data_IF_629217424677
#
_entry.id   IF_629217424677
#
_cell.length_a   1.000
_cell.length_b   1.000
_cell.length_c   1.000
_cell.angle_alpha   90.00
_cell.angle_beta   90.00
_cell.angle_gamma   90.00
#
_symmetry.space_group_name_H-M   'P 1'
#
loop_
_entity.id
_entity.type
_entity.pdbx_description
1 polymer ?
#
# COMPACT_ATOMS: atom_id res chain seq x y z
N UNK A 1 6.62 -65.02 -29.75
CA UNK A 1 7.52 -64.49 -29.30
C UNK A 1 7.38 -62.92 -28.60
N UNK A 2 6.63 -63.01 -26.87
CA UNK A 2 6.04 -61.71 -26.83
C UNK A 2 7.13 -60.83 -26.34
N UNK A 3 7.58 -59.80 -27.22
CA UNK A 3 9.26 -58.92 -27.00
C UNK A 3 8.43 -58.13 -26.33
N UNK A 4 8.11 -57.42 -25.46
CA UNK A 4 8.28 -56.25 -24.60
C UNK A 4 8.13 -55.06 -25.07
N UNK A 5 9.62 -55.20 -26.31
CA UNK A 5 10.06 -54.11 -27.00
C UNK A 5 8.70 -52.91 -27.90
N UNK A 6 8.30 -52.35 -27.08
CA UNK A 6 7.61 -51.24 -28.09
C UNK A 6 6.07 -50.50 -27.29
N UNK A 7 6.18 -51.16 -25.55
CA UNK A 7 5.13 -50.72 -24.57
C UNK A 7 5.64 -49.51 -24.11
N UNK A 8 4.34 -48.32 -23.92
CA UNK A 8 4.85 -47.48 -23.29
C UNK A 8 5.27 -47.26 -21.46
N UNK A 9 6.29 -46.94 -21.15
CA UNK A 9 7.26 -46.83 -20.08
C UNK A 9 6.66 -46.21 -18.86
N UNK A 10 5.56 -44.96 -20.01
CA UNK A 10 5.14 -43.86 -18.83
C UNK A 10 3.50 -44.26 -18.68
N UNK A 11 3.03 -45.55 -18.83
CA UNK A 11 1.69 -45.60 -18.74
C UNK A 11 1.70 -46.76 -17.22
N UNK A 12 0.62 -46.50 -16.66
CA UNK A 12 0.73 -47.45 -15.43
C UNK A 12 -0.62 -48.44 -15.61
N UNK A 13 -0.42 -49.39 -15.16
CA UNK A 13 -1.75 -50.38 -14.90
C UNK A 13 -2.62 -50.47 -13.71
N UNK A 14 -1.75 -49.95 -12.75
CA UNK A 14 -2.52 -49.64 -11.64
C UNK A 14 -2.79 -48.24 -11.69
N UNK A 15 -4.23 -47.67 -10.60
CA UNK A 15 -4.70 -46.63 -10.64
C UNK A 15 -5.85 -45.85 -11.34
N UNK A 16 -6.34 -46.37 -12.85
CA UNK A 16 -6.71 -46.33 -13.68
C UNK A 16 -6.46 -45.54 -14.63
N UNK A 17 -5.25 -45.22 -14.32
CA UNK A 17 -4.42 -44.39 -15.38
C UNK A 17 -4.99 -44.87 -17.05
N UNK A 18 -5.06 -46.25 -17.18
CA UNK A 18 -5.13 -47.09 -18.83
C UNK A 18 -6.72 -46.67 -18.88
N UNK A 19 -7.35 -46.64 -18.49
CA UNK A 19 -9.05 -46.50 -18.40
C UNK A 19 -8.87 -44.77 -18.96
N UNK A 20 -8.39 -44.11 -18.46
CA UNK A 20 -8.16 -42.65 -18.66
C UNK A 20 -7.61 -42.20 -20.19
N UNK A 21 -6.40 -42.82 -20.19
CA UNK A 21 -6.19 -42.34 -21.64
C UNK A 21 -6.66 -43.22 -22.94
N UNK A 22 -7.39 -44.87 -22.65
CA UNK A 22 -8.47 -44.84 -23.51
C UNK A 22 -9.65 -44.37 -23.79
N UNK A 23 -9.85 -43.36 -22.89
CA UNK A 23 -11.36 -42.76 -23.03
C UNK A 23 -10.73 -41.53 -24.00
N UNK A 24 -9.51 -40.94 -23.37
CA UNK A 24 -9.04 -39.58 -24.06
C UNK A 24 -8.66 -40.18 -25.65
N UNK A 25 -8.13 -41.78 -25.65
CA UNK A 25 -7.89 -41.75 -27.15
C UNK A 25 -9.40 -42.11 -28.19
N UNK A 26 -10.47 -42.82 -27.28
CA UNK A 26 -11.32 -42.58 -27.86
C UNK A 26 -12.29 -41.40 -28.36
N UNK A 27 -12.03 -40.23 -27.32
CA UNK A 27 -12.23 -38.65 -27.58
C UNK A 27 -11.60 -38.16 -28.39
N UNK A 28 -10.65 -38.48 -29.13
CA UNK A 28 -9.81 -38.02 -30.64
C UNK A 28 -10.67 -37.19 -31.61
N UNK A 29 -10.70 -36.17 -32.16
CA UNK A 29 -11.13 -35.92 -33.36
C UNK A 29 -10.71 -35.77 -34.48
N UNK A 30 -8.88 -36.71 -34.40
CA UNK A 30 -7.91 -37.05 -35.97
C UNK A 30 -9.14 -38.28 -36.30
N UNK A 31 -9.61 -38.34 -37.48
CA UNK A 31 -10.02 -39.51 -38.48
C UNK A 31 -8.54 -40.40 -38.63
N UNK A 32 -7.75 -40.28 -38.89
CA UNK A 32 -6.21 -41.10 -39.47
C UNK A 32 -6.02 -41.81 -38.07
N UNK A 33 -6.41 -41.04 -36.71
CA UNK A 33 -5.81 -41.81 -35.84
C UNK A 33 -6.86 -42.20 -35.64
N UNK A 34 -7.97 -42.35 -35.20
CA UNK A 34 -9.12 -43.14 -34.86
C UNK A 34 -9.38 -43.90 -36.14
N UNK A 35 -8.83 -44.37 -37.23
CA UNK A 35 -8.99 -45.11 -37.93
C UNK A 35 -7.78 -46.45 -37.51
N UNK A 36 -6.73 -45.57 -37.89
CA UNK A 36 -5.56 -46.38 -36.91
C UNK A 36 -6.07 -47.33 -35.28
N UNK A 37 -6.32 -46.30 -34.51
CA UNK A 37 -7.00 -47.13 -33.42
C UNK A 37 -8.03 -47.96 -33.76
N UNK A 38 -8.52 -48.11 -34.49
CA UNK A 38 -10.28 -48.94 -34.71
C UNK A 38 -9.35 -50.29 -35.36
N UNK A 39 -8.12 -50.12 -36.16
CA UNK A 39 -7.45 -51.31 -36.30
C UNK A 39 -6.77 -52.12 -35.29
N UNK A 40 -5.85 -51.10 -35.20
CA UNK A 40 -5.00 -51.64 -33.24
C UNK A 40 -5.75 -52.52 -32.31
N UNK A 41 -7.20 -52.38 -32.04
CA UNK A 41 -7.91 -52.46 -31.10
C UNK A 41 -8.95 -53.20 -30.92
N UNK A 42 -9.08 -53.60 -32.79
CA UNK A 42 -10.15 -55.02 -33.43
C UNK A 42 -10.35 -56.21 -32.64
N UNK A 43 -11.62 -56.18 -32.39
CA UNK A 43 -12.16 -57.81 -31.35
C UNK A 43 -11.12 -57.52 -30.16
N UNK A 44 -10.55 -56.69 -29.49
CA UNK A 44 -9.81 -56.90 -28.20
C UNK A 44 -10.71 -56.03 -27.14
N UNK A 45 -11.00 -56.91 -25.79
CA UNK A 45 -12.01 -55.92 -24.78
C UNK A 45 -10.71 -54.78 -24.36
N UNK A 46 -11.64 -54.23 -24.17
CA UNK A 46 -10.82 -52.69 -23.23
C UNK A 46 -9.88 -53.17 -22.28
N UNK A 47 -8.33 -53.18 -21.87
CA UNK A 47 -7.47 -53.42 -20.89
C UNK A 47 -5.76 -53.03 -20.81
N UNK A 48 -5.75 -53.27 -20.04
CA UNK A 48 -3.83 -52.07 -20.19
C UNK A 48 -3.32 -52.11 -21.22
N UNK A 49 -3.12 -54.17 -21.73
CA UNK A 49 -2.36 -54.75 -22.93
C UNK A 49 -2.52 -53.95 -23.91
N UNK A 50 -3.73 -54.39 -24.20
CA UNK A 50 -4.77 -53.13 -25.58
C UNK A 50 -4.45 -51.96 -25.91
N UNK A 51 -4.54 -50.93 -24.54
CA UNK A 51 -4.28 -49.91 -24.78
C UNK A 51 -2.42 -49.54 -24.52
N UNK A 52 -1.82 -50.03 -23.94
CA UNK A 52 -0.36 -50.24 -24.40
C UNK A 52 0.32 -50.57 -25.59
N UNK A 53 -0.48 -51.87 -26.59
CA UNK A 53 -0.13 -51.89 -27.87
C UNK A 53 -0.77 -51.16 -29.03
N UNK A 54 -1.81 -50.87 -28.82
CA UNK A 54 -2.10 -49.63 -29.57
C UNK A 54 -1.41 -48.32 -29.09
N UNK A 55 -1.07 -47.88 -28.62
CA UNK A 55 0.05 -46.56 -28.45
C UNK A 55 1.31 -47.13 -28.90
N UNK A 56 1.88 -48.33 -28.60
CA UNK A 56 2.94 -48.84 -29.68
C UNK A 56 2.78 -48.81 -31.19
N UNK A 57 1.40 -49.03 -31.25
CA UNK A 57 0.89 -48.92 -33.02
C UNK A 57 1.27 -47.94 -33.41
N UNK A 58 0.77 -47.03 -32.55
CA UNK A 58 0.44 -45.60 -32.84
C UNK A 58 1.98 -44.74 -33.30
N UNK A 59 2.98 -45.28 -32.64
CA UNK A 59 4.28 -44.53 -32.36
C UNK A 59 4.86 -45.28 -33.52
N UNK A 60 4.53 -45.66 -34.42
CA UNK A 60 5.17 -46.64 -35.95
C UNK A 60 4.84 -45.34 -36.59
N UNK A 61 3.74 -44.65 -36.63
CA UNK A 61 3.57 -43.12 -37.95
C UNK A 61 3.88 -42.07 -37.23
N UNK A 62 4.14 -40.97 -38.20
CA UNK A 62 4.78 -39.80 -37.94
C UNK A 62 3.31 -38.81 -36.97
N UNK A 63 2.64 -39.24 -37.50
CA UNK A 63 0.68 -38.55 -36.83
C UNK A 63 0.71 -38.68 -35.36
N UNK A 64 0.77 -40.51 -35.44
CA UNK A 64 0.61 -41.42 -34.27
C UNK A 64 1.81 -40.32 -32.84
N UNK A 65 2.70 -40.64 -33.44
CA UNK A 65 3.83 -40.01 -32.89
C UNK A 65 3.51 -38.93 -31.71
N UNK A 66 2.73 -37.86 -32.45
CA UNK A 66 2.53 -36.56 -32.22
C UNK A 66 1.49 -36.85 -31.37
N UNK A 67 0.28 -37.41 -31.23
CA UNK A 67 -0.08 -37.85 -31.07
C UNK A 67 -0.45 -38.84 -29.48
N UNK A 68 0.49 -39.32 -29.16
CA UNK A 68 1.25 -40.24 -28.17
C UNK A 68 1.90 -39.07 -27.17
N UNK A 69 2.59 -38.07 -28.00
CA UNK A 69 3.14 -37.23 -26.98
C UNK A 69 2.25 -35.73 -26.36
N UNK A 70 0.98 -35.60 -26.98
CA UNK A 70 -0.14 -34.98 -26.62
C UNK A 70 -0.92 -36.14 -25.14
N UNK A 71 -0.82 -37.23 -25.72
CA UNK A 71 -1.78 -37.96 -24.60
C UNK A 71 -1.18 -38.14 -23.29
N UNK A 72 0.60 -38.61 -23.71
CA UNK A 72 1.41 -38.14 -22.89
C UNK A 72 1.23 -37.15 -21.79
N UNK A 73 1.35 -35.54 -22.45
CA UNK A 73 1.25 -34.56 -21.67
C UNK A 73 0.05 -34.43 -21.58
N UNK A 74 -1.03 -34.50 -21.49
CA UNK A 74 -2.61 -34.43 -21.16
C UNK A 74 -2.28 -35.78 -19.95
N UNK A 75 -1.97 -36.87 -20.08
CA UNK A 75 -2.07 -37.59 -18.40
C UNK A 75 -1.19 -36.88 -17.21
N UNK A 76 -0.08 -36.57 -18.13
CA UNK A 76 0.83 -35.79 -17.05
C UNK A 76 -0.12 -35.10 -15.94
N UNK A 77 -0.66 -33.28 -16.74
CA UNK A 77 -1.81 -32.70 -16.58
C UNK A 77 -2.90 -33.48 -15.23
N UNK A 78 -3.13 -34.81 -16.09
CA UNK A 78 -4.29 -35.03 -15.30
C UNK A 78 -3.69 -35.75 -14.05
N UNK A 79 -2.50 -36.66 -13.85
CA UNK A 79 -1.39 -37.27 -12.69
C UNK A 79 -1.45 -35.67 -12.22
N UNK A 80 -1.13 -34.63 -12.06
CA UNK A 80 -1.00 -33.49 -11.62
C UNK A 80 -2.28 -32.88 -10.96
N UNK A 81 -3.10 -32.88 -11.63
CA UNK A 81 -4.58 -32.40 -11.15
C UNK A 81 -5.56 -33.39 -10.30
N UNK A 82 -5.26 -34.54 -10.49
CA UNK A 82 -5.85 -35.61 -9.31
C UNK A 82 -4.98 -35.77 -8.00
N UNK A 83 -3.63 -35.83 -8.45
CA UNK A 83 -2.90 -35.56 -6.86
C UNK A 83 -2.65 -34.20 -6.20
N UNK A 84 -4.10 -33.56 -6.40
CA UNK A 84 -4.35 -32.50 -5.96
C UNK A 84 -5.76 -31.97 -5.56
N UNK A 85 -6.42 -33.07 -6.01
CA UNK A 85 -8.38 -33.05 -6.09
C UNK A 85 -8.10 -32.88 -4.59
N UNK A 86 -7.57 -33.61 -3.79
CA UNK A 86 -7.96 -33.57 -2.49
C UNK A 86 -6.77 -32.49 -1.42
N UNK A 87 -6.29 -31.87 -2.22
CA UNK A 87 -5.06 -30.85 -1.37
C UNK A 87 -5.99 -29.63 -1.21
N UNK A 88 -5.91 -28.67 -0.06
CA UNK A 88 -5.88 -27.38 0.19
C UNK A 88 -5.67 -26.15 -1.25
N UNK A 89 -4.85 -26.97 -1.84
CA UNK A 89 -4.39 -25.90 -3.17
C UNK A 89 -5.20 -26.80 -4.37
N UNK A 90 -6.41 -25.59 -4.49
CA UNK A 90 -7.09 -26.10 -6.01
C UNK A 90 -6.88 -24.68 -6.68
N UNK A 91 -6.29 -24.73 -8.00
CA UNK A 91 -5.85 -24.09 -9.19
C UNK A 91 -7.46 -23.00 -9.33
N UNK A 92 -7.79 -21.91 -9.05
CA UNK A 92 -8.59 -20.72 -9.24
C UNK A 92 -8.22 -19.62 -10.33
N UNK A 93 -9.08 -20.30 -11.66
CA UNK A 93 -8.98 -19.58 -12.74
C UNK A 93 -9.95 -18.15 -13.15
N UNK A 94 -9.32 -17.32 -13.51
CA UNK A 94 -10.14 -15.95 -13.40
C UNK A 94 -9.83 -14.95 -14.59
N UNK A 95 -9.96 -13.99 -15.51
CA UNK A 95 -10.04 -14.07 -16.30
C UNK A 95 -10.14 -12.15 -15.49
N UNK A 96 -8.81 -11.44 -16.37
CA UNK A 96 -8.22 -10.33 -16.14
C UNK A 96 -8.40 -8.93 -17.49
N UNK A 97 -8.40 -7.90 -17.77
CA UNK A 97 -8.75 -7.45 -18.83
C UNK A 97 -7.07 -7.37 -19.04
N UNK A 98 -6.30 -7.38 -20.34
CA UNK A 98 -5.19 -7.46 -21.02
C UNK A 98 -4.51 -6.34 -20.34
N UNK A 99 -4.49 -5.17 -20.21
CA UNK A 99 -3.83 -4.14 -19.24
C UNK A 99 -3.78 -4.30 -18.10
N UNK A 100 -4.27 -4.73 -17.12
CA UNK A 100 -4.16 -5.28 -15.96
C UNK A 100 -2.99 -6.25 -15.99
N UNK A 101 -3.18 -7.10 -16.69
CA UNK A 101 -2.53 -8.36 -16.73
C UNK A 101 -1.12 -8.10 -16.92
N UNK A 102 -1.14 -7.15 -17.86
CA UNK A 102 0.44 -6.44 -18.54
C UNK A 102 1.32 -5.56 -16.85
N UNK A 103 0.62 -4.94 -16.51
CA UNK A 103 1.03 -4.07 -15.14
C UNK A 103 0.93 -5.00 -14.03
N UNK A 104 0.28 -5.86 -13.88
CA UNK A 104 0.83 -7.29 -13.02
C UNK A 104 2.20 -7.64 -13.35
N UNK A 105 2.25 -8.42 -14.49
CA UNK A 105 3.68 -9.04 -14.97
C UNK A 105 4.65 -7.98 -14.78
N UNK A 106 4.87 -6.71 -15.63
CA UNK A 106 5.52 -5.80 -15.05
C UNK A 106 6.28 -5.62 -13.40
N UNK A 107 5.11 -5.13 -13.17
CA UNK A 107 5.16 -5.15 -11.38
C UNK A 107 5.70 -6.50 -10.71
N UNK A 108 5.04 -7.70 -11.30
CA UNK A 108 5.74 -8.78 -10.43
C UNK A 108 7.34 -9.46 -11.04
N UNK A 109 7.77 -8.66 -12.22
CA UNK A 109 8.94 -9.06 -12.52
C UNK A 109 9.72 -7.71 -12.43
N UNK A 110 9.57 -6.64 -12.26
CA UNK A 110 10.42 -5.34 -11.06
C UNK A 110 10.38 -6.15 -9.90
N UNK A 111 10.11 -6.78 -9.05
CA UNK A 111 9.69 -7.00 -8.00
C UNK A 111 10.15 -8.39 -7.37
N UNK A 112 10.99 -9.69 -8.56
CA UNK A 112 11.43 -10.68 -8.78
C UNK A 112 9.92 -11.43 -8.51
N UNK A 113 9.33 -10.97 -8.11
CA UNK A 113 7.96 -11.90 -7.54
C UNK A 113 6.81 -13.11 -8.15
N UNK A 114 6.54 -14.06 -7.61
CA UNK A 114 5.37 -14.39 -8.50
C UNK A 114 4.09 -13.60 -9.14
N UNK A 115 3.49 -13.63 -9.89
CA UNK A 115 2.08 -13.01 -9.77
C UNK A 115 1.51 -13.08 -8.68
N UNK A 116 0.94 -14.35 -8.68
CA UNK A 116 0.81 -14.62 -7.56
C UNK A 116 0.73 -13.85 -6.42
N UNK A 117 2.33 -14.51 -5.26
CA UNK A 117 2.78 -13.71 -4.75
C UNK A 117 2.60 -12.19 -4.50
N UNK A 118 2.60 -11.52 -5.49
CA UNK A 118 2.69 -10.10 -5.33
C UNK A 118 0.88 -9.93 -5.73
N UNK A 119 -0.27 -10.74 -6.12
CA UNK A 119 -1.16 -10.39 -5.50
C UNK A 119 -1.54 -10.59 -3.90
N UNK A 120 -0.73 -11.58 -3.12
CA UNK A 120 -1.35 -11.92 -1.89
C UNK A 120 -0.55 -11.11 -0.99
N UNK A 121 0.69 -10.02 -1.54
CA UNK A 121 1.06 -8.94 -1.20
C UNK A 121 0.49 -7.82 -1.18
N UNK A 122 -0.08 -7.82 -1.86
CA UNK A 122 -1.32 -6.44 -2.14
C UNK A 122 -2.22 -6.80 -1.59
N UNK A 123 -3.05 -8.08 -1.52
CA UNK A 123 -4.16 -7.75 -0.46
C UNK A 123 -4.13 -8.43 0.96
N UNK A 124 -2.93 -8.51 1.80
CA UNK A 124 -2.07 -8.51 2.41
C UNK A 124 -1.45 -7.18 3.29
N UNK A 125 -0.80 -6.43 2.04
CA UNK A 125 -0.49 -4.77 2.62
C UNK A 125 -1.50 -3.67 2.40
N UNK A 126 -2.05 -4.03 1.72
CA UNK A 126 -3.29 -3.03 1.52
C UNK A 126 -4.15 -2.19 2.58
N UNK A 127 -4.76 -3.54 3.51
CA UNK A 127 -5.25 -3.71 4.95
C UNK A 127 -4.64 -2.51 5.60
N UNK A 128 -2.80 -3.24 5.69
CA UNK A 128 -2.18 -2.35 7.04
C UNK A 128 -1.60 -0.92 6.55
N UNK A 129 -1.34 -0.60 5.25
CA UNK A 129 -1.16 0.31 4.31
C UNK A 129 -2.47 1.72 4.83
N UNK A 130 -3.27 0.74 4.78
CA UNK A 130 -4.89 1.75 5.27
C UNK A 130 -4.73 2.71 6.16
N UNK A 131 -4.46 1.14 7.43
CA UNK A 131 -4.38 1.33 8.78
C UNK A 131 -3.42 2.62 9.53
N UNK A 132 -2.14 2.17 8.33
CA UNK A 132 -0.94 3.37 8.40
C UNK A 132 -1.21 4.70 8.16
N UNK A 133 -2.02 4.66 6.87
CA UNK A 133 -2.03 6.07 6.34
C UNK A 133 -3.26 6.55 7.60
N UNK A 134 -4.44 5.89 8.13
CA UNK A 134 -5.34 6.23 8.65
C UNK A 134 -5.05 6.84 10.18
N UNK A 135 -3.82 6.13 10.68
CA UNK A 135 -3.34 6.92 12.07
C UNK A 135 -2.48 7.88 12.10
N UNK A 136 -1.80 8.06 10.68
CA UNK A 136 -0.63 9.42 9.97
C UNK A 136 -1.98 10.46 9.96
N UNK A 137 -2.99 10.13 9.37
CA UNK A 137 -3.80 11.09 9.34
C UNK A 137 -4.17 12.06 10.89
N UNK A 138 -4.86 10.70 11.86
CA UNK A 138 -5.22 11.19 12.83
C UNK A 138 -4.13 11.81 13.75
N UNK A 139 -2.97 11.81 14.15
CA UNK A 139 -1.83 12.30 14.03
C UNK A 139 -1.72 13.69 13.70
N UNK A 140 -1.92 13.45 12.85
CA UNK A 140 -1.78 15.13 12.00
C UNK A 140 -2.44 15.80 12.69
N UNK A 141 -3.90 15.69 12.42
CA UNK A 141 -5.00 16.19 12.75
C UNK A 141 -5.08 16.77 14.66
N UNK A 142 -4.64 15.61 15.31
CA UNK A 142 -4.34 15.73 17.16
C UNK A 142 -2.85 16.73 16.60
N UNK A 143 -1.57 16.89 16.30
CA UNK A 143 -0.89 17.88 16.03
C UNK A 143 -1.38 19.03 15.61
N UNK A 144 -1.99 19.37 14.59
CA UNK A 144 -3.27 20.52 14.42
C UNK A 144 -3.92 21.10 15.33
N UNK A 145 -4.52 20.01 15.89
CA UNK A 145 -5.27 20.35 16.78
C UNK A 145 -5.04 21.48 18.40
N UNK A 146 -3.72 20.50 18.74
CA UNK A 146 -2.88 20.77 19.72
C UNK A 146 -2.00 22.62 19.55
N UNK A 147 -1.64 22.80 18.67
CA UNK A 147 -1.07 23.97 17.57
C UNK A 147 -2.35 25.02 17.67
N UNK A 148 -3.42 25.07 17.33
CA UNK A 148 -4.54 25.39 17.31
C UNK A 148 -5.12 26.31 18.75
N UNK A 149 -4.93 25.32 19.85
CA UNK A 149 -5.28 25.29 21.01
C UNK A 149 -4.10 26.21 21.77
N UNK A 150 -3.11 25.59 21.24
CA UNK A 150 -1.61 26.55 21.60
C UNK A 150 -1.51 27.64 21.61
N UNK A 151 -1.78 28.41 20.42
CA UNK A 151 -1.68 29.96 19.47
C UNK A 151 -2.94 30.53 20.18
N UNK A 152 -4.58 29.88 20.23
CA UNK A 152 -5.62 30.73 21.25
C UNK A 152 -5.43 30.85 22.09
N UNK A 153 -4.60 30.16 23.58
CA UNK A 153 -4.16 30.13 24.90
C UNK A 153 -3.15 31.55 24.66
N UNK A 154 -2.17 31.62 23.81
CA UNK A 154 -0.94 32.32 23.69
C UNK A 154 -2.25 33.67 23.29
N UNK A 155 -3.04 33.83 22.57
CA UNK A 155 -3.88 34.95 21.86
C UNK A 155 -4.07 35.84 23.01
N UNK A 156 -5.04 34.82 23.78
CA UNK A 156 -6.06 35.24 24.85
C UNK A 156 -4.53 35.40 25.79
N UNK A 157 -3.76 35.33 26.68
CA UNK A 157 -2.88 35.86 27.24
C UNK A 157 -2.19 36.96 26.81
N UNK A 158 -1.92 37.26 25.63
CA UNK A 158 -1.46 38.94 24.66
C UNK A 158 -2.84 39.68 25.14
N UNK A 159 -4.18 39.03 25.01
CA UNK A 159 -4.80 40.14 25.17
C UNK A 159 -5.45 40.63 26.77
N UNK A 160 -5.40 39.52 27.41
CA UNK A 160 -5.18 40.21 28.74
C UNK A 160 -3.75 41.37 29.45
N UNK A 161 -2.88 40.79 28.89
CA UNK A 161 -1.91 41.64 29.08
C UNK A 161 -2.05 43.30 28.66
N UNK A 162 -2.74 43.20 27.20
CA UNK A 162 -2.70 44.44 26.64
C UNK A 162 -3.72 45.08 27.33
N UNK A 163 -4.82 44.71 27.70
CA UNK A 163 -5.97 45.46 29.02
C UNK A 163 -5.07 45.62 29.55
N UNK A 164 -4.26 45.02 30.78
CA UNK A 164 -3.81 45.64 31.72
C UNK A 164 -2.85 46.63 31.73
N UNK A 165 -2.12 46.87 30.77
CA UNK A 165 -1.20 47.49 29.94
C UNK A 165 -2.06 49.03 29.70
N UNK A 166 -2.89 48.99 29.18
CA UNK A 166 -4.25 50.03 28.46
C UNK A 166 -4.56 50.66 29.98
N UNK A 167 -5.04 49.90 31.05
CA UNK A 167 -5.65 50.66 32.60
C UNK A 167 -4.50 51.48 33.25
N UNK A 168 -3.25 50.68 32.93
CA UNK A 168 -2.01 51.23 34.05
C UNK A 168 -2.04 52.57 32.94
N UNK A 169 -2.11 52.40 32.02
CA UNK A 169 -1.50 53.65 31.16
C UNK A 169 -2.74 54.87 31.75
N UNK A 170 -3.72 54.44 31.02
CA UNK A 170 -5.24 55.38 31.44
C UNK A 170 -5.00 55.60 32.80
N UNK A 171 -4.93 54.93 33.82
CA UNK A 171 -4.45 55.13 35.35
C UNK A 171 -2.83 56.32 35.34
N UNK A 172 -2.27 56.44 34.55
CA UNK A 172 -1.09 57.20 34.69
C UNK A 172 -1.31 58.69 34.28
N UNK A 173 -2.11 58.39 33.06
CA UNK A 173 -2.42 59.34 32.17
C UNK A 173 -3.96 60.40 32.97
N UNK A 174 -4.26 59.65 33.50
CA UNK A 174 -5.61 60.35 34.27
C UNK A 174 -5.28 61.07 35.96
N UNK A 175 -3.59 60.98 36.18
CA UNK A 175 -3.34 61.10 37.12
C UNK A 175 -2.46 62.39 36.84
N UNK A 176 -2.00 62.22 36.06
CA UNK A 176 -0.78 63.22 35.16
C UNK A 176 -2.00 64.66 34.60
N UNK A 177 -2.58 64.01 34.21
CA UNK A 177 -3.55 65.06 33.48
C UNK A 177 -4.66 65.66 34.99
N UNK A 178 -4.66 65.05 36.51
CA UNK A 178 -5.34 65.62 37.52
C UNK A 178 -4.10 66.85 38.00
N UNK A 179 -2.63 66.24 38.04
CA UNK A 179 -1.55 67.18 38.24
C UNK A 179 -2.04 68.42 37.52
N UNK A 180 -1.72 68.12 36.20
CA UNK A 180 -1.15 69.49 35.30
C UNK A 180 -2.87 70.37 35.74
N UNK A 181 -3.83 70.30 35.51
CA UNK A 181 -4.70 70.64 35.81
C UNK A 181 -4.97 71.45 37.42
N UNK A 182 -4.25 71.21 38.32
CA UNK A 182 -4.34 71.37 39.90
C UNK A 182 -3.53 72.41 39.78
N UNK A 183 -2.78 72.24 39.25
CA UNK A 183 -1.01 73.12 39.14
C UNK A 183 -1.14 74.52 38.56
N UNK A 184 -2.23 74.13 37.08
CA UNK A 184 -2.11 75.51 36.58
C UNK A 184 -1.06 75.97 35.69
N UNK A 185 0.43 75.25 36.21
CA UNK A 185 1.59 75.51 35.37
C UNK A 185 2.27 74.34 34.32
N UNK A 186 2.62 74.96 33.63
CA UNK A 186 3.28 73.79 32.78
C UNK A 186 4.44 72.55 33.00
N UNK A 187 5.31 73.21 34.84
CA UNK A 187 6.25 72.64 35.19
C UNK A 187 5.89 73.16 36.62
N UNK A 188 5.54 71.74 37.32
CA UNK A 188 5.04 71.74 38.80
C UNK A 188 6.86 71.53 39.33
N UNK A 189 7.30 73.03 39.89
CA UNK A 189 9.13 72.20 39.95
C UNK A 189 9.00 70.95 41.20
N UNK A 190 9.69 70.01 40.47
CA UNK A 190 10.23 68.89 41.64
C UNK A 190 10.93 69.23 42.56
N UNK A 191 10.88 69.01 43.69
CA UNK A 191 10.95 69.66 45.20
C UNK A 191 12.41 68.61 45.86
N UNK A 192 12.54 67.28 44.91
CA UNK A 192 13.54 66.23 44.80
C UNK A 192 14.93 66.52 44.09
N UNK A 193 15.58 65.65 43.93
CA UNK A 193 16.67 65.25 43.43
C UNK A 193 16.42 65.09 41.85
N UNK A 194 16.73 66.05 41.11
CA UNK A 194 16.20 66.24 39.41
C UNK A 194 17.25 65.03 38.52
N UNK A 195 18.48 64.72 39.13
CA UNK A 195 19.43 64.34 38.63
C UNK A 195 19.14 62.60 38.79
N UNK A 196 18.15 61.99 39.97
CA UNK A 196 17.54 60.80 40.17
C UNK A 196 16.24 60.61 39.49
N UNK A 197 15.58 61.48 39.29
CA UNK A 197 14.49 61.00 38.55
C UNK A 197 14.70 61.36 36.81
N UNK A 198 16.00 61.93 36.71
CA UNK A 198 15.65 61.90 34.96
C UNK A 198 16.49 60.19 34.90
N UNK A 199 17.24 59.78 35.42
CA UNK A 199 18.45 58.60 35.78
C UNK A 199 17.04 57.44 35.67
N UNK A 200 16.09 57.41 36.42
CA UNK A 200 15.05 56.56 37.08
C UNK A 200 14.03 56.40 35.43
N UNK A 201 13.52 57.69 34.89
CA UNK A 201 12.68 58.07 34.06
C UNK A 201 13.57 57.52 32.57
N UNK A 202 14.72 57.97 32.47
CA UNK A 202 15.39 57.32 31.59
C UNK A 202 15.67 55.89 31.13
N UNK A 203 15.73 55.00 32.54
CA UNK A 203 16.40 53.30 32.81
C UNK A 203 14.74 52.95 32.34
N UNK A 204 13.61 53.39 32.65
CA UNK A 204 12.13 52.76 32.86
C UNK A 204 11.76 52.94 31.54
N UNK A 205 11.71 54.35 30.37
CA UNK A 205 12.03 54.72 29.12
C UNK A 205 12.61 53.31 28.25
N UNK A 206 13.76 53.32 28.20
CA UNK A 206 14.84 52.02 27.91
C UNK A 206 14.14 50.79 27.84
N UNK A 207 14.13 50.27 28.83
CA UNK A 207 13.35 49.27 29.51
C UNK A 207 11.75 49.09 28.62
N UNK A 208 11.04 49.86 28.47
CA UNK A 208 9.67 49.83 27.56
C UNK A 208 9.83 50.03 25.98
N UNK A 209 11.22 50.59 25.52
CA UNK A 209 11.79 50.96 24.16
C UNK A 209 12.52 49.18 23.69
N UNK A 210 13.28 49.08 24.72
CA UNK A 210 13.54 47.34 24.25
C UNK A 210 12.60 46.47 24.22
N UNK A 211 11.25 46.34 25.30
CA UNK A 211 9.98 45.71 25.61
C UNK A 211 9.60 45.65 24.38
N UNK A 212 9.27 46.58 23.25
CA UNK A 212 8.31 47.36 22.25
C UNK A 212 9.45 46.86 21.01
N UNK A 213 10.87 47.03 21.18
CA UNK A 213 11.82 46.50 20.16
C UNK A 213 11.67 44.79 20.17
N UNK A 214 11.84 44.27 21.09
CA UNK A 214 11.87 42.76 20.98
C UNK A 214 10.65 42.55 20.65
N UNK A 215 8.95 42.66 21.04
CA UNK A 215 7.95 42.33 20.53
C UNK A 215 7.67 42.24 19.11
N UNK A 216 8.12 43.99 18.28
CA UNK A 216 8.14 43.55 17.01
C UNK A 216 9.47 42.98 16.18
N UNK A 217 10.14 42.43 16.71
CA UNK A 217 11.31 41.54 16.08
C UNK A 217 10.51 40.51 15.94
N UNK A 218 9.49 39.69 17.00
CA UNK A 218 9.13 38.65 17.49
C UNK A 218 7.81 38.32 16.45
N UNK A 219 7.05 39.59 16.30
CA UNK A 219 5.72 40.03 15.58
C UNK A 219 6.29 39.51 14.33
N UNK A 220 7.51 40.02 13.36
CA UNK A 220 8.19 40.21 12.05
C UNK A 220 8.52 38.33 11.79
N UNK A 221 8.99 38.27 12.82
CA UNK A 221 9.59 36.46 12.66
C UNK A 221 8.11 35.40 12.44
N UNK A 222 7.30 36.29 12.62
CA UNK A 222 6.05 35.20 12.88
C UNK A 222 5.39 35.14 11.64
N UNK A 223 5.03 36.71 11.47
CA UNK A 223 4.32 37.05 9.97
C UNK A 223 5.48 35.99 8.54
N UNK A 224 6.98 36.12 9.25
CA UNK A 224 8.17 35.56 7.45
C UNK A 224 7.83 33.53 7.71
N UNK A 225 7.09 33.29 8.60
CA UNK A 225 6.98 31.98 9.07
C UNK A 225 5.35 31.87 8.19
N UNK A 226 4.45 32.42 7.62
CA UNK A 226 3.34 32.29 7.46
C UNK A 226 2.70 32.59 5.69
N UNK A 227 3.93 33.28 5.20
CA UNK A 227 4.08 33.31 4.07
C UNK A 227 5.64 32.15 3.67
#
# INVERSE_FOLDING_TARGET
>A
MTGNAGRPRWLRKEGGEWEWAYRYMQQTSDEGIQTSLKYATRGMEPSYGMVADAIAYLQGSRDGLEFVTRLRNALRQHRHRSLNAGKKRKPYAFTLPTDTKKALSISAKKLKMTETALVADLLNGTGKLLEEHHEREQLLRDALDFERKRVKQLDDRWKAQHREAVRQIERLATLLSMWELTLELADPGFKGDQATLESEAKKKTREIEKAISDALKMHTLIEARLI
#
